data_IF_555945522011
#
_entry.id   IF_555945522011
#
_cell.length_a   1.000
_cell.length_b   1.000
_cell.length_c   1.000
_cell.angle_alpha   90.00
_cell.angle_beta   90.00
_cell.angle_gamma   90.00
#
_symmetry.space_group_name_H-M   'P 1'
#
loop_
_entity.id
_entity.type
_entity.pdbx_description
1 polymer ?
#
# COMPACT_ATOMS: atom_id res chain seq x y z
N UNK A 1 36.33 -2.42 65.38
CA UNK A 1 37.99 -2.33 64.63
C UNK A 1 38.42 -2.67 63.56
N UNK A 2 39.34 -1.94 62.90
CA UNK A 2 40.12 -2.41 61.73
C UNK A 2 39.17 -2.46 60.21
N UNK A 3 39.91 -1.32 59.59
CA UNK A 3 39.59 -0.90 58.33
C UNK A 3 40.40 -2.00 57.21
N UNK A 4 40.48 -2.24 56.13
CA UNK A 4 41.21 -1.92 55.19
C UNK A 4 40.49 -2.14 53.99
N UNK A 5 40.31 -2.39 52.72
CA UNK A 5 41.15 -1.60 51.43
C UNK A 5 41.63 -2.88 51.04
N UNK A 6 41.49 -3.06 49.82
CA UNK A 6 41.39 -2.13 48.64
C UNK A 6 41.16 -2.94 46.90
N UNK A 7 40.93 -1.65 45.70
CA UNK A 7 41.61 -2.66 44.68
C UNK A 7 40.19 -3.70 43.36
N UNK A 8 40.06 -2.60 42.46
CA UNK A 8 39.53 -3.55 41.59
C UNK A 8 40.76 -4.44 40.53
N UNK A 9 40.05 -4.78 40.01
CA UNK A 9 40.39 -5.02 37.86
C UNK A 9 40.26 -6.02 37.55
N UNK A 10 39.53 -6.06 36.34
CA UNK A 10 39.64 -6.84 35.14
C UNK A 10 38.19 -7.91 35.10
N UNK A 11 37.26 -7.81 33.90
CA UNK A 11 37.37 -8.96 32.87
C UNK A 11 37.73 -10.29 33.10
N UNK A 12 36.49 -11.51 32.24
CA UNK A 12 36.80 -11.75 31.26
C UNK A 12 35.04 -12.52 30.71
N UNK A 13 34.98 -12.50 29.16
CA UNK A 13 34.27 -13.14 28.44
C UNK A 13 34.60 -14.38 28.78
N UNK A 14 33.36 -15.18 28.72
CA UNK A 14 33.41 -16.96 27.49
C UNK A 14 32.01 -17.63 27.60
N UNK A 15 31.43 -17.68 26.58
CA UNK A 15 30.54 -18.44 25.85
C UNK A 15 30.00 -19.85 26.36
N UNK A 16 29.51 -20.19 26.25
CA UNK A 16 29.01 -21.70 25.64
C UNK A 16 27.41 -22.17 25.18
N UNK A 17 26.79 -21.97 24.12
CA UNK A 17 26.28 -23.29 23.54
C UNK A 17 25.27 -24.26 24.34
N UNK A 18 24.21 -24.04 23.40
CA UNK A 18 23.15 -24.79 22.68
C UNK A 18 22.41 -26.07 23.72
N UNK A 19 21.08 -26.28 23.97
CA UNK A 19 20.39 -27.41 23.39
C UNK A 19 18.85 -26.86 23.24
N UNK A 20 18.97 -26.97 21.59
CA UNK A 20 17.19 -26.63 21.44
C UNK A 20 16.17 -28.38 21.90
N UNK A 21 15.09 -27.75 22.84
CA UNK A 21 14.14 -28.29 21.61
C UNK A 21 12.58 -27.37 22.66
N UNK A 22 11.82 -28.45 21.64
CA UNK A 22 10.31 -27.51 21.31
C UNK A 22 9.38 -28.35 22.05
N UNK A 23 8.80 -27.44 23.07
CA UNK A 23 6.95 -27.70 23.44
C UNK A 23 5.94 -26.40 23.07
N UNK A 24 5.74 -26.82 22.04
CA UNK A 24 4.16 -26.67 22.16
C UNK A 24 3.25 -25.96 22.99
N UNK A 25 3.49 -24.58 23.25
CA UNK A 25 3.03 -24.34 23.97
C UNK A 25 2.78 -22.58 23.25
N UNK A 26 3.45 -21.99 22.62
CA UNK A 26 3.44 -20.13 22.01
C UNK A 26 2.87 -20.26 21.55
N UNK A 27 2.33 -20.82 20.52
CA UNK A 27 1.05 -20.57 19.49
C UNK A 27 -0.35 -19.90 19.91
N UNK A 28 -0.43 -19.48 20.98
CA UNK A 28 -1.32 -19.53 21.99
C UNK A 28 -1.31 -18.37 22.75
N UNK A 29 -0.69 -17.14 22.29
CA UNK A 29 -0.69 -15.75 22.39
C UNK A 29 -0.90 -14.49 22.02
N UNK A 30 -1.43 -14.57 20.54
CA UNK A 30 -1.57 -13.71 19.45
C UNK A 30 -3.57 -12.30 19.48
N UNK A 31 -3.59 -13.03 20.85
CA UNK A 31 -4.54 -12.43 21.81
C UNK A 31 -4.77 -11.06 22.98
N UNK A 32 -3.72 -10.19 22.17
CA UNK A 32 -3.71 -9.03 23.32
C UNK A 32 -4.51 -7.98 22.53
N UNK A 33 -5.41 -7.62 23.13
CA UNK A 33 -6.60 -6.28 23.37
C UNK A 33 -7.65 -6.16 22.10
N UNK A 34 -8.36 -7.01 22.15
CA UNK A 34 -9.81 -6.68 22.15
C UNK A 34 -10.00 -5.81 23.62
N UNK A 35 -10.90 -5.10 23.40
CA UNK A 35 -11.49 -4.40 24.76
C UNK A 35 -11.90 -5.07 26.01
N UNK A 36 -11.78 -4.67 27.13
CA UNK A 36 -12.37 -4.90 28.40
C UNK A 36 -13.41 -4.91 28.37
N UNK A 37 -14.40 -4.65 27.99
CA UNK A 37 -15.60 -3.06 27.82
C UNK A 37 -16.79 -3.64 27.06
N UNK A 38 -16.54 -5.22 26.24
CA UNK A 38 -17.69 -5.87 26.43
C UNK A 38 -18.68 -6.57 27.27
N UNK A 39 -17.43 -6.85 28.21
CA UNK A 39 -18.10 -7.03 29.45
C UNK A 39 -18.39 -5.62 30.04
N UNK A 40 -19.69 -5.75 29.89
CA UNK A 40 -20.44 -4.32 31.27
C UNK A 40 -20.04 -4.53 32.32
N UNK A 41 -19.16 -5.07 32.88
CA UNK A 41 -18.83 -5.80 34.36
C UNK A 41 -19.86 -5.05 35.71
N UNK A 42 -20.02 -4.03 35.12
CA UNK A 42 -21.18 -3.18 36.29
C UNK A 42 -22.71 -3.46 35.91
N UNK A 43 -22.76 -4.01 34.99
CA UNK A 43 -24.33 -4.09 34.51
C UNK A 43 -24.91 -5.55 34.56
N UNK A 44 -23.60 -6.38 34.23
CA UNK A 44 -23.49 -7.60 34.44
C UNK A 44 -24.05 -8.31 35.86
N UNK A 45 -23.59 -7.02 36.82
CA UNK A 45 -24.33 -7.30 38.48
C UNK A 45 -25.32 -6.77 38.58
N UNK A 46 -26.16 -6.20 38.02
CA UNK A 46 -27.23 -5.30 38.26
C UNK A 46 -28.86 -6.09 37.33
N UNK A 47 -29.96 -6.43 38.10
CA UNK A 47 -30.77 -7.35 37.60
C UNK A 47 -31.38 -5.42 36.84
N UNK A 48 -31.85 -6.23 35.29
CA UNK A 48 -32.65 -5.21 34.39
C UNK A 48 -33.97 -5.25 35.16
N UNK A 49 -34.16 -3.84 34.83
CA UNK A 49 -35.65 -3.65 35.86
C UNK A 49 -37.08 -4.49 34.70
N UNK A 50 -38.20 -4.57 35.26
CA UNK A 50 -39.08 -5.46 34.11
C UNK A 50 -39.54 -4.19 33.12
N UNK A 51 -39.86 -3.27 33.66
CA UNK A 51 -40.00 -1.72 32.99
C UNK A 51 -39.43 -1.76 31.64
N UNK A 52 -37.90 -1.57 32.01
CA UNK A 52 -36.98 -2.04 30.82
C UNK A 52 -36.94 -2.71 30.05
N UNK A 53 -37.12 -4.12 30.23
CA UNK A 53 -37.08 -5.61 29.76
C UNK A 53 -38.57 -5.42 28.42
N UNK A 54 -39.69 -4.96 28.93
CA UNK A 54 -40.91 -4.59 28.71
C UNK A 54 -40.39 -3.37 27.34
N UNK A 55 -39.75 -2.27 27.86
CA UNK A 55 -39.48 -1.33 26.49
C UNK A 55 -38.41 -1.75 25.90
N UNK A 56 -37.21 -2.35 25.84
CA UNK A 56 -36.48 -2.97 25.25
C UNK A 56 -37.13 -3.84 24.03
N UNK A 57 -38.18 -5.00 24.10
CA UNK A 57 -38.93 -5.83 23.55
C UNK A 57 -39.78 -5.15 22.37
N UNK A 58 -40.23 -3.89 22.78
CA UNK A 58 -41.21 -3.45 22.27
C UNK A 58 -40.32 -2.22 21.35
N UNK A 59 -38.97 -2.02 21.27
CA UNK A 59 -37.90 -1.13 20.86
C UNK A 59 -37.60 -2.11 19.51
N UNK A 60 -37.44 -3.27 20.18
CA UNK A 60 -36.60 -4.66 19.18
C UNK A 60 -37.94 -4.91 17.76
N UNK A 61 -39.33 -4.88 18.59
CA UNK A 61 -40.31 -5.66 17.52
C UNK A 61 -40.58 -4.29 16.49
N UNK A 62 -40.70 -3.23 17.17
CA UNK A 62 -41.04 -2.14 16.10
C UNK A 62 -39.53 -2.08 14.89
N UNK A 63 -38.43 -2.44 15.59
CA UNK A 63 -37.23 -2.30 14.08
C UNK A 63 -37.81 -3.46 13.57
N UNK A 64 -37.72 -5.18 13.97
CA UNK A 64 -38.37 -5.98 13.57
C UNK A 64 -39.75 -6.00 12.71
N UNK A 65 -39.96 -4.57 12.82
CA UNK A 65 -41.71 -4.69 12.05
C UNK A 65 -42.03 -3.97 11.16
N UNK A 66 -40.69 -2.76 11.27
CA UNK A 66 -40.60 -1.64 10.22
C UNK A 66 -39.20 -1.50 10.25
N UNK A 67 -37.95 -1.64 9.84
CA UNK A 67 -36.66 -1.18 9.71
C UNK A 67 -36.57 -0.24 8.98
N UNK A 68 -35.72 0.44 9.68
CA UNK A 68 -35.46 1.64 8.46
C UNK A 68 -34.47 1.68 7.26
N UNK A 69 -34.54 1.33 6.31
CA UNK A 69 -33.74 1.79 5.28
C UNK A 69 -32.32 1.03 5.31
N UNK A 70 -31.54 0.25 5.11
CA UNK A 70 -30.55 -0.16 4.67
C UNK A 70 -30.07 -0.63 7.06
N UNK A 71 -30.76 -0.89 7.25
CA UNK A 71 -30.70 -0.96 8.99
C UNK A 71 -31.43 -2.44 9.38
N UNK A 72 -30.37 -3.53 9.91
CA UNK A 72 -31.16 -4.85 10.07
C UNK A 72 -30.62 -5.12 11.61
N UNK A 73 -31.35 -5.89 12.15
CA UNK A 73 -31.06 -6.11 13.61
C UNK A 73 -31.32 -7.43 14.02
N UNK A 74 -30.41 -8.68 14.97
CA UNK A 74 -30.38 -9.78 15.18
C UNK A 74 -30.51 -9.34 17.31
N UNK A 75 -31.46 -9.55 17.83
CA UNK A 75 -31.39 -9.95 19.14
C UNK A 75 -30.53 -10.97 19.78
N UNK A 76 -29.55 -10.94 20.88
CA UNK A 76 -28.80 -12.10 21.22
C UNK A 76 -29.94 -13.23 22.09
N UNK A 77 -30.01 -14.52 21.65
CA UNK A 77 -31.16 -15.73 22.05
C UNK A 77 -30.93 -15.34 23.80
N UNK A 78 -30.14 -15.19 24.59
CA UNK A 78 -29.60 -15.65 25.54
C UNK A 78 -29.79 -14.41 26.32
N UNK A 79 -29.72 -13.14 26.46
CA UNK A 79 -29.88 -11.68 26.57
C UNK A 79 -30.63 -10.77 26.14
N UNK A 80 -31.92 -10.15 25.97
CA UNK A 80 -32.73 -9.42 25.39
C UNK A 80 -31.64 -8.09 25.61
N UNK A 81 -30.98 -7.96 26.29
CA UNK A 81 -30.49 -6.34 26.16
C UNK A 81 -29.13 -6.86 25.12
N UNK A 82 -28.81 -7.26 24.99
CA UNK A 82 -27.70 -7.29 23.91
C UNK A 82 -28.54 -7.28 22.53
N UNK A 83 -28.13 -6.61 21.60
CA UNK A 83 -28.45 -6.66 20.26
C UNK A 83 -27.43 -5.92 19.25
N UNK A 84 -27.20 -7.17 18.20
CA UNK A 84 -26.48 -6.96 17.03
C UNK A 84 -26.99 -6.24 16.30
N UNK A 85 -26.16 -5.22 15.37
CA UNK A 85 -27.02 -4.35 14.36
C UNK A 85 -26.11 -4.39 13.00
N UNK A 86 -26.58 -4.04 12.05
CA UNK A 86 -25.88 -4.11 10.78
C UNK A 86 -26.87 -2.65 10.05
N UNK A 87 -25.55 -1.91 9.88
CA UNK A 87 -25.95 -0.75 9.03
C UNK A 87 -25.01 -1.04 7.62
N UNK A 88 -26.10 -0.50 6.64
CA UNK A 88 -25.43 -0.80 5.61
C UNK A 88 -25.30 0.68 4.79
N UNK A 89 -24.11 1.02 4.52
CA UNK A 89 -23.55 2.25 3.76
C UNK A 89 -24.46 3.24 3.25
N UNK A 90 -24.89 4.63 3.47
CA UNK A 90 -25.66 5.19 2.06
C UNK A 90 -25.28 5.53 0.93
N UNK A 91 -25.80 5.93 0.33
CA UNK A 91 -26.08 5.66 -1.00
C UNK A 91 -25.03 7.28 -1.12
N UNK A 92 -24.60 7.91 -2.59
CA UNK A 92 -24.14 8.89 -2.48
C UNK A 92 -22.75 9.57 -1.29
N UNK A 93 -22.39 8.73 -0.22
CA UNK A 93 -21.32 8.77 0.30
C UNK A 93 -20.16 7.85 0.15
N UNK A 94 -19.10 8.20 0.69
CA UNK A 94 -17.62 7.16 0.78
C UNK A 94 -17.86 5.75 1.33
N UNK A 95 -18.95 5.79 2.25
CA UNK A 95 -19.44 4.58 3.00
C UNK A 95 -20.39 3.81 2.01
N UNK A 96 -20.54 3.78 0.78
CA UNK A 96 -22.03 3.18 -0.24
C UNK A 96 -21.76 1.81 -0.08
N UNK A 97 -22.90 0.95 0.41
CA UNK A 97 -22.36 -0.51 0.60
C UNK A 97 -21.93 -0.95 1.54
N UNK A 98 -21.41 -0.23 1.87
CA UNK A 98 -20.12 -0.88 3.52
C UNK A 98 -21.20 -1.99 4.34
N UNK A 99 -20.88 -2.60 5.23
CA UNK A 99 -21.33 -3.45 6.03
C UNK A 99 -21.33 -2.97 7.25
N UNK A 100 -21.51 -1.92 8.01
CA UNK A 100 -20.95 -1.57 9.58
C UNK A 100 -21.65 -2.32 10.33
N UNK A 101 -20.67 -3.31 11.21
CA UNK A 101 -21.76 -4.28 12.23
C UNK A 101 -21.24 -3.63 13.60
N UNK A 102 -22.04 -3.48 14.22
CA UNK A 102 -22.43 -2.65 15.85
C UNK A 102 -23.01 -3.87 16.84
N UNK A 103 -22.06 -3.83 18.19
CA UNK A 103 -22.91 -4.50 19.38
C UNK A 103 -23.71 -3.56 19.91
N UNK A 104 -24.68 -3.37 20.27
CA UNK A 104 -25.46 -2.60 21.56
C UNK A 104 -25.84 -3.43 22.71
N UNK A 105 -25.63 -2.61 23.92
CA UNK A 105 -26.39 -3.53 24.98
C UNK A 105 -26.81 -2.27 25.74
N UNK A 106 -27.91 -2.26 25.92
CA UNK A 106 -29.49 -1.44 27.07
C UNK A 106 -28.76 -2.16 28.37
N UNK A 107 -28.89 -0.73 29.20
CA UNK A 107 -28.62 -0.79 30.65
C UNK A 107 -30.02 -1.30 31.60
N UNK A 108 -29.83 -1.77 32.90
CA UNK A 108 -30.79 -2.27 33.09
C UNK A 108 -31.81 -1.31 33.63
N UNK A 109 -31.72 -0.20 33.32
CA UNK A 109 -32.44 0.97 33.66
C UNK A 109 -33.08 1.62 32.04
N UNK A 110 -32.64 1.00 31.08
CA UNK A 110 -33.40 1.33 29.92
C UNK A 110 -34.67 1.48 29.85
N UNK A 111 -35.11 3.04 29.32
CA UNK A 111 -34.38 3.97 28.35
C UNK A 111 -34.06 4.99 29.16
N UNK A 112 -33.72 5.12 30.78
CA UNK A 112 -32.96 6.26 31.64
C UNK A 112 -31.92 7.05 31.09
N UNK A 113 -31.12 5.62 30.98
CA UNK A 113 -29.74 5.65 30.17
C UNK A 113 -30.01 5.34 28.42
N UNK A 114 -28.71 5.67 28.49
CA UNK A 114 -28.40 5.23 26.73
C UNK A 114 -27.79 3.91 26.69
N UNK A 115 -27.92 3.02 25.94
CA UNK A 115 -27.29 1.74 25.21
C UNK A 115 -26.29 2.20 25.34
N UNK A 116 -25.07 1.17 25.19
CA UNK A 116 -23.88 1.22 24.82
C UNK A 116 -23.76 0.57 23.30
N UNK A 117 -22.70 1.42 22.64
CA UNK A 117 -22.92 0.87 21.33
C UNK A 117 -21.28 0.55 20.82
N UNK A 118 -21.01 -0.27 20.04
CA UNK A 118 -19.76 -0.76 19.85
C UNK A 118 -19.43 -1.04 18.38
N UNK A 119 -18.89 -0.31 17.28
CA UNK A 119 -18.82 -0.39 15.99
C UNK A 119 -17.08 -1.56 15.69
N UNK A 120 -17.74 -2.88 15.71
CA UNK A 120 -17.21 -4.27 15.29
C UNK A 120 -16.49 -4.26 13.76
N UNK A 121 -16.77 -3.80 12.82
CA UNK A 121 -16.29 -3.40 11.72
C UNK A 121 -15.08 -2.35 11.59
N UNK A 122 -14.18 -2.75 12.08
CA UNK A 122 -12.51 -1.70 11.99
C UNK A 122 -11.29 -2.39 11.72
N UNK A 123 -11.35 -3.12 10.97
CA UNK A 123 -10.02 -4.40 10.68
C UNK A 123 -8.85 -4.42 11.32
N UNK A 124 -9.60 -5.09 12.68
CA UNK A 124 -8.95 -5.35 14.24
C UNK A 124 -8.14 -3.97 14.24
N UNK A 125 -9.25 -3.35 14.43
CA UNK A 125 -8.61 -1.67 15.31
C UNK A 125 -7.53 -0.91 14.53
N UNK A 126 -7.31 -1.09 13.19
CA UNK A 126 -6.47 -0.32 12.12
C UNK A 126 -7.28 0.52 11.57
N UNK A 127 -8.53 0.97 11.14
CA UNK A 127 -9.40 2.08 10.91
C UNK A 127 -10.21 2.78 11.92
N UNK A 128 -9.89 4.17 11.29
CA UNK A 128 -10.48 5.30 11.51
C UNK A 128 -12.05 5.75 10.96
N UNK A 129 -13.45 4.81 10.98
CA UNK A 129 -13.76 4.76 9.61
C UNK A 129 -14.62 6.77 9.37
N UNK A 130 -14.75 7.31 10.34
CA UNK A 130 -15.23 8.33 10.49
C UNK A 130 -14.78 9.36 12.16
N UNK A 131 -14.40 10.95 11.83
CA UNK A 131 -13.97 11.59 13.05
C UNK A 131 -14.71 10.61 14.59
N UNK A 132 -16.31 10.79 14.35
CA UNK A 132 -16.67 9.91 15.76
C UNK A 132 -16.83 8.28 15.86
N UNK A 133 -16.12 7.75 15.01
CA UNK A 133 -16.16 6.41 15.17
C UNK A 133 -14.75 5.99 15.19
N UNK A 134 -13.76 5.52 15.82
CA UNK A 134 -12.54 5.63 16.05
C UNK A 134 -12.22 3.65 15.79
N UNK A 135 -10.84 3.68 15.60
CA UNK A 135 -10.40 2.34 15.76
C UNK A 135 -10.93 1.32 16.74
N UNK A 136 -10.77 1.98 17.68
CA UNK A 136 -11.02 0.45 19.09
C UNK A 136 -12.97 0.21 18.95
N UNK A 137 -13.22 0.87 17.99
CA UNK A 137 -15.08 0.72 17.72
C UNK A 137 -16.15 1.95 18.24
N UNK A 138 -15.24 2.56 19.03
CA UNK A 138 -15.68 3.64 20.03
C UNK A 138 -16.43 5.16 19.40
N UNK A 139 -18.01 4.63 19.70
CA UNK A 139 -19.23 5.61 18.77
C UNK A 139 -18.96 7.27 19.77
N UNK A 140 -18.43 8.62 19.34
CA UNK A 140 -18.64 9.81 19.40
C UNK A 140 -19.88 10.55 19.12
N UNK A 141 -21.32 10.31 19.94
CA UNK A 141 -22.57 10.82 19.82
C UNK A 141 -22.99 11.44 21.30
N UNK A 142 -23.85 12.57 20.80
CA UNK A 142 -24.50 13.06 21.46
C UNK A 142 -25.93 12.48 22.62
N UNK A 143 -26.42 11.44 21.04
CA UNK A 143 -27.66 10.47 21.35
C UNK A 143 -27.28 9.43 22.59
N UNK A 144 -25.73 9.41 22.49
CA UNK A 144 -25.16 7.85 23.43
C UNK A 144 -24.30 9.16 24.70
N UNK A 145 -24.41 10.52 24.80
CA UNK A 145 -23.79 11.23 26.35
C UNK A 145 -22.02 11.16 25.99
N UNK A 146 -21.76 10.43 24.68
CA UNK A 146 -20.46 10.55 24.41
C UNK A 146 -19.56 11.77 23.68
N UNK A 147 -20.63 12.58 23.40
CA UNK A 147 -20.40 14.16 22.76
C UNK A 147 -21.12 15.54 23.31
N UNK A 148 -20.55 16.48 22.42
CA UNK A 148 -21.78 18.03 23.47
C UNK A 148 -23.23 17.65 22.90
N UNK A 149 -23.79 18.36 24.03
CA UNK A 149 -25.47 18.22 23.78
C UNK A 149 -26.22 18.36 21.91
N UNK A 150 -27.05 17.41 22.11
CA UNK A 150 -28.05 17.45 23.17
C UNK A 150 -27.78 15.77 23.45
N UNK A 151 -27.86 15.80 24.79
CA UNK A 151 -28.02 14.21 25.94
C UNK A 151 -28.68 13.58 25.41
N UNK A 152 -29.06 12.37 25.67
CA UNK A 152 -29.94 11.19 25.59
C UNK A 152 -31.15 11.74 26.47
N UNK A 153 -32.29 11.28 25.47
CA UNK A 153 -33.38 11.38 26.34
C UNK A 153 -34.25 10.07 26.57
N UNK A 154 -35.07 9.98 27.08
CA UNK A 154 -36.03 8.71 27.22
C UNK A 154 -37.37 7.99 26.60
N UNK A 155 -37.46 9.73 25.73
CA UNK A 155 -38.08 9.75 24.49
C UNK A 155 -37.47 9.01 23.20
N UNK A 156 -36.34 8.73 23.27
CA UNK A 156 -35.24 7.98 22.31
C UNK A 156 -35.59 7.15 22.37
N UNK A 157 -35.41 6.40 21.09
CA UNK A 157 -35.46 4.54 20.96
C UNK A 157 -34.05 4.15 20.28
N UNK A 158 -34.50 2.49 20.12
CA UNK A 158 -32.84 2.26 19.42
C UNK A 158 -33.00 2.35 18.22
N UNK A 159 -34.08 2.40 17.34
CA UNK A 159 -34.35 2.82 16.18
C UNK A 159 -33.92 4.61 15.92
N UNK A 160 -34.55 5.26 16.65
CA UNK A 160 -33.65 6.69 16.43
C UNK A 160 -31.88 6.79 17.08
N UNK A 161 -31.38 5.66 17.46
CA UNK A 161 -30.05 5.38 17.92
C UNK A 161 -29.41 5.17 16.15
N UNK A 162 -30.07 4.10 15.66
CA UNK A 162 -29.25 3.35 14.71
C UNK A 162 -29.35 4.58 13.66
N UNK A 163 -30.69 5.24 13.84
CA UNK A 163 -30.74 6.47 12.34
C UNK A 163 -29.38 7.45 12.14
N UNK A 164 -29.51 7.64 13.58
CA UNK A 164 -28.51 9.02 14.14
C UNK A 164 -26.95 8.34 13.78
N UNK A 165 -26.75 6.80 13.84
CA UNK A 165 -25.54 6.44 13.69
C UNK A 165 -25.51 6.59 12.16
N UNK A 166 -26.37 5.78 11.53
CA UNK A 166 -26.46 5.81 10.10
C UNK A 166 -26.15 7.17 9.17
N UNK A 167 -26.91 8.27 10.12
CA UNK A 167 -26.30 9.49 9.71
C UNK A 167 -25.40 10.37 10.07
N UNK A 168 -24.59 9.76 10.68
CA UNK A 168 -22.63 9.85 10.48
C UNK A 168 -22.04 9.30 9.72
N UNK A 169 -22.48 8.52 8.60
CA UNK A 169 -22.24 8.30 7.76
C UNK A 169 -22.88 9.21 6.40
N UNK A 170 -21.75 10.25 6.30
CA UNK A 170 -22.20 11.20 5.53
C UNK A 170 -21.32 10.95 4.53
N UNK A 171 -22.03 12.71 3.57
CA UNK A 171 -21.38 12.60 1.69
C UNK A 171 -19.96 13.35 2.37
N UNK A 172 -19.72 13.89 3.44
CA UNK A 172 -18.77 14.71 3.51
C UNK A 172 -17.81 14.72 4.86
N UNK A 173 -17.90 13.93 5.44
CA UNK A 173 -16.93 13.19 6.71
C UNK A 173 -16.20 13.80 7.38
N UNK A 174 -15.23 14.76 6.68
CA UNK A 174 -13.96 15.44 7.21
C UNK A 174 -14.34 16.39 8.10
N UNK A 175 -15.90 17.44 7.79
CA UNK A 175 -16.34 18.52 8.31
C UNK A 175 -16.83 18.13 9.06
N UNK A 176 -16.85 16.66 9.74
CA UNK A 176 -17.85 16.15 10.78
C UNK A 176 -16.29 16.22 12.08
N UNK A 177 -15.46 17.09 12.13
CA UNK A 177 -14.45 16.60 12.62
C UNK A 177 -14.46 18.68 13.38
N UNK A 178 -14.16 19.01 14.77
CA UNK A 178 -14.66 20.23 15.30
C UNK A 178 -13.40 20.92 14.61
N UNK A 179 -13.87 21.85 14.00
CA UNK A 179 -12.54 23.19 13.49
C UNK A 179 -12.02 22.81 12.41
N UNK A 180 -12.63 21.68 11.62
CA UNK A 180 -12.59 21.32 10.00
C UNK A 180 -13.52 21.60 9.24
N UNK A 181 -14.78 22.67 9.62
CA UNK A 181 -15.93 23.53 8.65
C UNK A 181 -15.72 23.85 7.38
N UNK A 182 -14.61 24.27 7.31
CA UNK A 182 -13.69 24.92 6.15
C UNK A 182 -11.80 23.76 5.84
N UNK A 183 -12.02 23.15 4.68
CA UNK A 183 -10.79 22.51 4.35
C UNK A 183 -9.82 23.36 4.49
N UNK A 184 -8.40 23.32 5.43
CA UNK A 184 -7.83 23.62 5.61
C UNK A 184 -6.50 23.52 4.57
N UNK A 185 -6.52 22.34 3.54
CA UNK A 185 -5.74 23.08 1.89
C UNK A 185 -6.93 22.33 1.28
N UNK A 186 -7.07 22.85 -0.05
CA UNK A 186 -8.17 22.51 -1.10
C UNK A 186 -8.03 21.07 -1.54
N UNK A 187 -9.15 20.05 -1.48
CA UNK A 187 -8.97 18.77 -1.46
C UNK A 187 -9.10 18.51 -0.37
N UNK A 188 -9.09 18.37 0.76
CA UNK A 188 -8.53 17.89 2.08
C UNK A 188 -10.26 16.85 2.44
N UNK A 189 -11.26 17.42 1.79
CA UNK A 189 -12.18 16.78 1.98
C UNK A 189 -12.45 15.50 1.06
N UNK A 190 -12.00 16.00 0.01
CA UNK A 190 -12.14 14.75 -0.98
C UNK A 190 -10.92 13.56 -0.90
N UNK A 191 -9.38 14.11 -0.69
CA UNK A 191 -8.85 13.27 -0.53
C UNK A 191 -8.87 11.88 1.25
N UNK A 192 -10.06 12.58 2.14
CA UNK A 192 -10.07 12.09 3.29
C UNK A 192 -11.46 11.09 2.54
N UNK A 193 -12.52 11.09 1.66
CA UNK A 193 -13.23 10.43 1.16
C UNK A 193 -12.81 9.46 0.39
N UNK A 194 -11.72 9.56 -0.18
CA UNK A 194 -11.23 8.70 -1.30
C UNK A 194 -10.01 7.28 -0.65
N UNK A 195 -10.00 8.19 0.93
CA UNK A 195 -9.37 7.12 1.70
C UNK A 195 -10.46 6.33 2.32
N UNK A 196 -11.64 6.96 2.95
CA UNK A 196 -12.74 6.32 3.21
C UNK A 196 -13.82 5.21 2.67
N UNK A 197 -13.45 5.57 1.34
CA UNK A 197 -14.08 4.70 0.30
C UNK A 197 -13.03 3.70 -0.28
N UNK A 198 -11.85 3.49 -0.16
CA UNK A 198 -10.94 2.57 0.10
C UNK A 198 -10.96 1.53 1.02
N UNK A 199 -10.98 2.08 2.55
CA UNK A 199 -11.30 1.38 3.73
C UNK A 199 -13.01 0.66 3.78
N UNK A 200 -13.79 1.59 3.17
CA UNK A 200 -15.27 0.81 3.07
C UNK A 200 -14.76 -0.10 2.48
N UNK A 201 -14.32 -0.20 0.89
CA UNK A 201 -14.33 -1.59 0.16
C UNK A 201 -13.38 -3.02 1.13
N UNK A 202 -12.20 -2.43 1.54
CA UNK A 202 -11.39 -3.43 1.87
C UNK A 202 -11.95 -4.02 3.18
N UNK A 203 -12.13 -3.28 4.36
CA UNK A 203 -12.60 -3.84 5.58
C UNK A 203 -14.41 -3.66 5.87
N UNK A 204 -14.90 -3.33 5.45
CA UNK A 204 -16.24 -3.04 5.05
C UNK A 204 -17.29 -4.22 4.74
N UNK A 205 -16.28 -4.29 3.14
CA UNK A 205 -16.75 -5.16 2.64
C UNK A 205 -16.26 -6.58 2.34
N UNK A 206 -14.94 -6.65 1.94
CA UNK A 206 -14.49 -7.34 1.55
C UNK A 206 -13.56 -8.53 2.88
N UNK A 207 -12.96 -7.74 4.00
CA UNK A 207 -13.14 -8.50 5.26
C UNK A 207 -14.33 -9.39 5.92
N UNK A 208 -15.62 -7.84 5.50
CA UNK A 208 -16.74 -8.45 6.32
C UNK A 208 -17.07 -10.10 5.93
N UNK A 209 -17.32 -9.95 4.47
CA UNK A 209 -17.60 -10.97 3.71
C UNK A 209 -17.19 -12.19 3.67
N UNK A 210 -15.19 -12.40 4.09
CA UNK A 210 -14.62 -13.40 3.62
C UNK A 210 -14.53 -13.88 5.27
N UNK A 211 -15.55 -13.33 5.95
CA UNK A 211 -14.92 -13.07 7.70
C UNK A 211 -16.53 -13.37 8.15
N UNK A 212 -17.47 -14.26 7.47
CA UNK A 212 -18.58 -14.50 7.73
C UNK A 212 -18.86 -14.80 9.19
N UNK A 213 -18.31 -15.49 9.83
CA UNK A 213 -18.35 -15.87 10.75
C UNK A 213 -18.17 -15.04 12.28
N UNK A 214 -17.86 -13.55 11.66
CA UNK A 214 -17.41 -12.66 12.49
C UNK A 214 -18.56 -12.06 13.32
N UNK A 215 -19.77 -12.06 12.67
CA UNK A 215 -21.28 -11.60 12.84
C UNK A 215 -22.14 -12.93 12.84
N UNK A 216 -23.52 -12.38 13.69
CA UNK A 216 -24.79 -12.89 13.39
C UNK A 216 -25.07 -13.80 12.04
N UNK A 217 -25.39 -15.22 12.09
CA UNK A 217 -25.87 -15.69 10.75
C UNK A 217 -27.00 -15.02 10.17
N UNK A 218 -27.67 -14.51 11.13
CA UNK A 218 -28.80 -13.71 10.13
C UNK A 218 -28.38 -12.71 9.67
N UNK A 219 -27.29 -12.28 9.33
CA UNK A 219 -27.19 -11.10 8.34
C UNK A 219 -25.88 -12.25 7.48
N UNK A 220 -25.46 -12.84 7.27
CA UNK A 220 -25.44 -13.61 6.04
C UNK A 220 -25.69 -13.01 4.71
N UNK A 221 -26.96 -13.68 4.32
CA UNK A 221 -28.19 -13.81 3.67
C UNK A 221 -28.23 -12.09 3.06
N UNK A 222 -28.36 -11.00 4.26
CA UNK A 222 -28.70 -9.32 3.85
C UNK A 222 -27.21 -9.32 2.97
N UNK A 223 -25.82 -9.60 3.68
CA UNK A 223 -25.69 -8.73 3.29
C UNK A 223 -24.59 -9.88 2.10
N UNK A 224 -24.61 -10.86 1.51
CA UNK A 224 -24.68 -11.42 0.28
C UNK A 224 -25.44 -10.58 -0.88
N UNK A 225 -27.02 -10.43 -0.32
CA UNK A 225 -27.78 -9.76 -1.35
C UNK A 225 -27.54 -8.44 -1.35
N UNK A 226 -26.90 -7.76 -0.25
CA UNK A 226 -27.01 -6.30 -0.62
C UNK A 226 -25.07 -6.30 -1.10
N UNK A 227 -24.22 -6.97 -0.84
CA UNK A 227 -23.20 -6.82 -1.83
C UNK A 227 -23.53 -7.48 -3.35
N UNK A 228 -24.42 -8.17 -4.00
CA UNK A 228 -24.69 -8.09 -5.33
C UNK A 228 -25.25 -7.11 -5.81
N UNK A 229 -26.27 -6.36 -4.75
CA UNK A 229 -26.78 -5.22 -5.36
C UNK A 229 -25.92 -4.01 -5.47
N UNK A 230 -25.05 -3.87 -4.59
CA UNK A 230 -23.90 -2.97 -5.15
C UNK A 230 -22.78 -3.59 -5.67
N UNK A 231 -22.67 -4.34 -6.31
CA UNK A 231 -21.35 -5.38 -7.16
C UNK A 231 -21.21 -4.10 -8.31
N UNK A 232 -21.67 -3.60 -8.95
CA UNK A 232 -20.95 -2.60 -10.21
C UNK A 232 -20.79 -1.56 -9.42
N UNK A 233 -21.27 -1.04 -8.31
CA UNK A 233 -20.45 0.39 -7.89
C UNK A 233 -19.00 -0.24 -6.92
N UNK A 234 -19.11 -0.93 -6.64
CA UNK A 234 -18.25 -1.37 -5.71
C UNK A 234 -16.29 -1.77 -6.99
N UNK A 235 -17.50 -2.48 -7.73
CA UNK A 235 -16.65 -2.71 -9.24
C UNK A 235 -15.80 -1.57 -9.53
N UNK A 236 -16.62 -0.53 -10.06
CA UNK A 236 -16.51 1.13 -10.33
C UNK A 236 -15.37 1.62 -9.88
N UNK A 237 -16.00 1.84 -8.50
CA UNK A 237 -15.15 2.62 -7.35
C UNK A 237 -13.37 2.17 -7.32
N UNK A 238 -13.24 0.88 -7.80
CA UNK A 238 -12.08 -0.17 -7.38
C UNK A 238 -11.59 -0.06 -9.08
N UNK A 239 -12.57 0.51 -10.25
CA UNK A 239 -11.54 0.51 -11.43
C UNK A 239 -11.05 1.97 -11.81
N UNK A 240 -11.79 3.18 -11.08
CA UNK A 240 -11.39 4.48 -11.04
C UNK A 240 -10.68 4.61 -9.95
N UNK A 241 -10.23 3.91 -9.16
CA UNK A 241 -9.51 4.28 -8.59
C UNK A 241 -8.13 3.50 -8.42
N UNK A 242 -8.52 2.64 -9.36
CA UNK A 242 -7.01 2.00 -10.02
C UNK A 242 -5.99 2.86 -10.25
N UNK A 243 -6.81 3.64 -11.19
CA UNK A 243 -5.61 4.65 -12.18
C UNK A 243 -5.39 5.85 -11.24
N UNK A 244 -6.31 5.76 -9.94
CA UNK A 244 -5.39 6.78 -8.70
C UNK A 244 -4.25 6.22 -8.18
N UNK A 245 -4.74 5.11 -7.39
CA UNK A 245 -3.35 4.50 -6.59
C UNK A 245 -2.26 3.86 -6.98
N UNK A 246 -2.18 3.48 -8.65
CA UNK A 246 -0.83 3.18 -9.40
C UNK A 246 -0.42 4.41 -9.89
N UNK A 247 -1.08 5.91 -9.54
CA UNK A 247 -0.19 6.96 -9.50
C UNK A 247 0.27 7.61 -8.93
N UNK A 248 -0.17 7.17 -7.41
CA UNK A 248 0.44 7.58 -6.59
C UNK A 248 1.96 7.09 -5.26
N UNK A 249 1.47 5.83 -5.80
CA UNK A 249 2.95 4.84 -5.30
C UNK A 249 3.57 3.99 -6.52
N UNK A 250 3.88 4.83 -7.83
CA UNK A 250 4.76 4.92 -8.80
C UNK A 250 5.61 6.01 -9.07
N UNK A 251 6.57 5.98 -8.97
CA UNK A 251 7.41 6.58 -9.07
C UNK A 251 8.64 6.65 -10.31
N UNK A 252 8.26 7.51 -10.92
CA UNK A 252 8.75 7.72 -12.53
C UNK A 252 10.00 8.07 -12.59
N UNK A 253 11.36 7.27 -12.95
CA UNK A 253 12.64 7.75 -12.93
C UNK A 253 13.39 7.80 -14.27
N UNK A 254 13.84 8.68 -14.69
CA UNK A 254 14.46 8.58 -16.03
C UNK A 254 16.09 8.98 -15.48
N UNK A 255 16.77 8.16 -15.75
CA UNK A 255 18.58 8.49 -15.81
C UNK A 255 19.04 8.55 -16.66
N UNK A 256 19.77 9.35 -17.55
CA UNK A 256 20.47 9.43 -18.43
C UNK A 256 21.68 9.25 -18.09
N UNK A 257 22.15 8.20 -19.15
CA UNK A 257 23.88 7.56 -19.04
C UNK A 257 24.92 8.54 -19.03
N UNK A 258 25.27 8.13 -17.92
CA UNK A 258 26.86 9.17 -17.71
C UNK A 258 28.12 9.24 -18.60
N UNK A 259 28.59 10.52 -18.62
CA UNK A 259 29.94 10.82 -19.61
C UNK A 259 30.85 9.60 -19.15
N UNK A 260 31.87 9.25 -20.69
CA UNK A 260 32.57 8.57 -20.84
C UNK A 260 32.76 6.79 -20.15
N UNK A 261 30.88 6.48 -20.41
CA UNK A 261 30.53 5.26 -19.79
C UNK A 261 29.84 4.35 -21.25
N UNK A 262 29.92 3.11 -21.76
CA UNK A 262 29.23 3.05 -22.55
C UNK A 262 27.46 3.24 -22.56
N UNK A 263 27.42 3.45 -21.79
CA UNK A 263 25.43 4.23 -21.83
C UNK A 263 25.79 5.19 -21.73
N UNK A 264 26.52 6.22 -22.12
CA UNK A 264 26.60 7.91 -22.30
C UNK A 264 25.32 8.36 -23.43
N UNK A 265 24.53 9.04 -22.65
CA UNK A 265 23.60 9.82 -23.57
C UNK A 265 22.20 9.05 -23.49
N UNK A 266 22.43 7.54 -23.24
CA UNK A 266 20.83 6.60 -23.42
C UNK A 266 20.17 7.32 -22.24
N UNK A 267 18.71 6.94 -22.54
CA UNK A 267 17.78 7.45 -21.60
C UNK A 267 16.73 6.08 -20.97
N UNK A 268 17.34 5.77 -19.61
CA UNK A 268 17.21 3.96 -18.95
C UNK A 268 15.85 5.03 -18.63
N UNK A 269 14.68 4.81 -18.54
CA UNK A 269 13.47 4.52 -17.88
C UNK A 269 13.31 3.41 -16.72
N UNK A 270 13.11 3.73 -15.77
CA UNK A 270 12.76 3.46 -14.47
C UNK A 270 10.85 3.22 -13.60
N UNK A 271 10.70 2.30 -13.52
CA UNK A 271 9.34 2.14 -12.31
C UNK A 271 10.01 2.48 -11.16
N UNK A 272 9.70 2.77 -10.03
CA UNK A 272 9.86 2.53 -8.31
C UNK A 272 8.43 2.34 -8.22
N UNK A 273 8.21 1.16 -7.18
CA UNK A 273 6.88 1.02 -6.56
C UNK A 273 7.25 0.93 -4.94
N UNK A 274 6.69 1.91 -4.29
CA UNK A 274 6.54 1.52 -2.58
C UNK A 274 6.04 0.57 -2.06
N UNK A 275 6.43 -0.24 -1.02
CA UNK A 275 5.11 -0.98 -0.52
C UNK A 275 4.81 -0.06 0.55
N UNK A 276 3.56 -0.44 1.12
CA UNK A 276 2.47 0.02 1.88
C UNK A 276 3.31 0.57 3.24
N UNK A 277 4.52 -0.58 3.56
CA UNK A 277 5.38 -0.12 4.19
C UNK A 277 6.39 0.52 4.81
N UNK A 278 6.71 1.44 3.74
CA UNK A 278 7.78 1.94 3.14
C UNK A 278 8.12 3.38 3.83
N UNK A 279 9.02 3.32 4.78
CA UNK A 279 10.58 3.32 4.51
C UNK A 279 11.13 2.23 5.29
N UNK A 280 10.06 1.16 6.00
CA UNK A 280 10.60 0.07 6.43
C UNK A 280 11.28 -1.06 5.64
N UNK A 281 10.51 -1.21 4.48
CA UNK A 281 11.10 -2.05 2.93
C UNK A 281 11.44 -1.06 2.02
N UNK A 282 12.37 -1.54 0.94
CA UNK A 282 12.84 -0.63 0.08
C UNK A 282 11.89 -0.72 -1.18
N UNK A 283 11.52 -0.27 -1.50
CA UNK A 283 10.84 -0.19 -2.78
C UNK A 283 10.99 -0.83 -4.27
N UNK A 284 10.29 -1.72 -4.63
CA UNK A 284 10.88 -2.39 -5.72
C UNK A 284 11.04 -1.84 -7.21
N UNK A 285 11.83 -1.77 -7.60
CA UNK A 285 12.35 -0.96 -8.82
C UNK A 285 12.52 -2.03 -10.19
N UNK A 286 11.87 -1.12 -11.26
CA UNK A 286 12.00 -1.86 -12.48
C UNK A 286 12.52 -1.45 -13.57
N UNK A 287 13.15 -1.51 -14.40
CA UNK A 287 14.11 -1.18 -16.04
C UNK A 287 13.22 -1.23 -16.88
N UNK A 288 12.24 -0.62 -17.42
CA UNK A 288 11.06 -0.37 -18.65
C UNK A 288 12.46 -0.49 -19.94
N UNK A 289 13.54 0.08 -20.10
CA UNK A 289 14.42 0.51 -20.99
C UNK A 289 15.17 -0.96 -21.09
N UNK A 290 14.33 -1.96 -22.21
CA UNK A 290 14.92 -3.32 -21.82
C UNK A 290 14.54 -3.90 -23.74
N UNK A 291 14.27 -3.24 -24.59
CA UNK A 291 14.03 -2.78 -25.83
C UNK A 291 13.02 -4.36 -26.01
N UNK A 292 11.44 -4.93 -25.57
CA UNK A 292 10.74 -5.53 -25.21
C UNK A 292 11.59 -7.27 -24.75
N UNK A 293 12.28 -6.46 -23.40
CA UNK A 293 12.87 -7.68 -23.13
C UNK A 293 14.40 -9.02 -23.99
N UNK A 294 14.75 -7.54 -24.87
CA UNK A 294 16.09 -7.96 -25.70
C UNK A 294 17.03 -8.32 -25.09
N UNK A 295 17.29 -7.23 -24.50
CA UNK A 295 18.45 -6.08 -23.82
C UNK A 295 18.83 -6.57 -22.41
N UNK A 296 20.05 -7.19 -22.24
CA UNK A 296 20.54 -7.23 -20.84
C UNK A 296 21.66 -6.13 -20.57
N UNK A 297 21.42 -5.19 -20.40
CA UNK A 297 22.35 -3.92 -20.27
C UNK A 297 23.43 -3.78 -19.02
N UNK A 298 23.60 -4.39 -18.11
CA UNK A 298 24.43 -4.25 -16.92
C UNK A 298 24.48 -5.87 -16.41
N UNK A 299 25.10 -6.32 -15.88
CA UNK A 299 25.05 -8.21 -14.70
C UNK A 299 24.19 -7.96 -14.07
N UNK A 300 23.76 -6.29 -12.88
CA UNK A 300 22.82 -6.21 -12.33
C UNK A 300 21.82 -5.65 -12.91
N UNK A 301 21.38 -5.21 -14.52
CA UNK A 301 20.01 -4.85 -15.05
C UNK A 301 20.07 -5.96 -16.14
N UNK A 302 18.82 -7.36 -15.28
CA UNK A 302 18.51 -8.21 -16.67
C UNK A 302 17.80 -7.81 -17.46
N UNK A 303 17.42 -8.08 -19.03
CA UNK A 303 16.12 -8.00 -20.12
C UNK A 303 14.83 -8.25 -19.30
N UNK A 304 14.92 -8.97 -18.07
CA UNK A 304 13.17 -8.97 -17.80
C UNK A 304 13.15 -7.39 -17.03
N UNK A 305 14.17 -6.53 -16.75
CA UNK A 305 14.29 -5.47 -16.44
C UNK A 305 14.10 -5.31 -14.90
N UNK A 306 15.04 -6.47 -14.19
CA UNK A 306 15.13 -7.07 -12.74
C UNK A 306 16.34 -6.45 -12.53
N UNK A 307 16.61 -5.56 -11.20
CA UNK A 307 17.34 -4.70 -10.73
C UNK A 307 18.04 -5.46 -9.81
N UNK A 308 19.59 -5.57 -10.08
CA UNK A 308 20.30 -6.42 -8.72
C UNK A 308 20.84 -5.74 -7.70
N UNK A 309 20.41 -4.97 -6.99
CA UNK A 309 21.01 -4.08 -5.90
C UNK A 309 20.72 -5.09 -4.74
N UNK A 310 21.85 -4.50 -3.34
CA UNK A 310 22.37 -4.61 -2.21
C UNK A 310 20.64 -3.81 -1.83
N UNK A 311 20.97 -2.64 -1.98
CA UNK A 311 19.79 -1.63 -1.11
C UNK A 311 18.30 -1.77 -1.52
N UNK A 312 18.37 -2.70 -2.73
CA UNK A 312 17.08 -3.25 -2.30
C UNK A 312 16.67 -4.61 -2.46
N UNK A 313 17.41 -5.09 -1.54
CA UNK A 313 17.10 -6.58 -1.07
C UNK A 313 17.48 -7.41 -2.17
N UNK A 314 17.82 -6.91 -3.41
CA UNK A 314 18.18 -8.26 -4.21
C UNK A 314 19.50 -8.97 -4.68
N UNK A 315 20.14 -8.13 -3.61
CA UNK A 315 21.90 -8.89 -3.71
C UNK A 315 22.66 -8.71 -2.47
N UNK A 316 23.90 -9.41 -2.74
CA UNK A 316 24.30 -9.05 -0.98
C UNK A 316 24.57 -8.01 -0.16
N UNK A 317 24.56 -7.85 0.77
CA UNK A 317 25.25 -6.93 1.74
C UNK A 317 25.72 -5.57 1.04
N UNK A 318 25.76 -4.91 1.63
CA UNK A 318 24.66 -3.80 2.89
C UNK A 318 23.36 -4.28 2.25
N UNK A 319 22.48 -4.37 3.37
CA UNK A 319 20.75 -3.75 2.67
C UNK A 319 20.49 -2.93 2.71
N UNK A 320 19.26 -3.13 2.31
CA UNK A 320 18.08 -1.71 2.63
C UNK A 320 18.00 -1.37 3.90
N UNK A 321 18.08 0.43 4.53
CA UNK A 321 17.85 0.72 5.60
C UNK A 321 17.50 1.90 5.67
N UNK A 322 16.05 1.84 6.66
CA UNK A 322 15.22 2.85 6.50
C UNK A 322 15.58 4.15 6.15
N UNK A 323 17.16 4.80 6.75
CA UNK A 323 17.25 6.06 6.76
C UNK A 323 17.66 6.48 5.09
N UNK A 324 17.71 5.37 4.05
CA UNK A 324 17.86 5.50 2.60
C UNK A 324 16.40 6.78 2.24
N UNK A 325 16.80 7.15 0.84
CA UNK A 325 15.96 7.66 0.55
C UNK A 325 16.26 7.03 -1.18
N UNK A 326 15.01 7.20 -1.91
CA UNK A 326 14.67 7.51 -3.49
C UNK A 326 15.75 8.07 -3.69
N UNK A 327 16.34 9.41 -3.44
CA UNK A 327 17.50 9.91 -4.34
C UNK A 327 18.57 9.19 -4.12
N UNK A 328 19.06 8.43 -3.05
CA UNK A 328 20.14 7.41 -2.86
C UNK A 328 20.17 6.30 -3.58
N UNK A 329 18.89 5.81 -4.06
CA UNK A 329 18.69 4.60 -4.82
C UNK A 329 19.02 4.41 -6.19
N UNK A 330 18.43 5.72 -6.61
CA UNK A 330 18.73 6.03 -7.93
C UNK A 330 20.42 6.97 -8.62
N UNK A 331 20.76 7.21 -7.39
CA UNK A 331 22.32 7.56 -7.23
C UNK A 331 22.90 6.06 -7.85
N UNK A 332 22.54 5.41 -6.76
CA UNK A 332 23.21 3.48 -6.96
C UNK A 332 23.04 3.09 -7.89
N UNK A 333 21.71 3.28 -8.55
CA UNK A 333 21.32 2.85 -10.03
C UNK A 333 22.35 3.75 -10.96
N UNK A 334 22.19 4.98 -10.74
CA UNK A 334 23.08 5.35 -12.22
C UNK A 334 25.13 5.05 -11.84
N UNK A 335 25.08 4.73 -10.52
CA UNK A 335 26.64 4.31 -10.41
C UNK A 335 27.14 3.37 -11.19
N UNK A 336 25.69 1.94 -11.53
CA UNK A 336 26.15 0.92 -11.77
C UNK A 336 25.98 0.93 -13.81
N UNK A 337 25.82 2.88 -14.34
CA UNK A 337 26.08 2.56 -15.55
C UNK A 337 27.56 3.06 -15.72
N UNK A 338 28.24 2.17 -15.19
CA UNK A 338 29.80 2.35 -15.10
C UNK A 338 31.05 2.78 -16.35
N UNK A 339 31.69 2.72 -16.29
CA UNK A 339 32.71 2.61 -17.43
C UNK A 339 33.24 1.33 -17.81
N UNK A 340 33.21 -0.03 -17.13
CA UNK A 340 33.64 -1.07 -16.91
C UNK A 340 32.80 -2.26 -16.70
N UNK A 341 31.98 -1.78 -16.93
CA UNK A 341 30.35 -3.27 -16.47
C UNK A 341 30.53 -4.42 -16.17
N UNK A 342 31.50 -4.75 -17.19
CA UNK A 342 32.24 -6.35 -17.31
C UNK A 342 32.72 -6.76 -15.42
N UNK A 343 33.51 -6.15 -15.02
CA UNK A 343 33.65 -6.06 -13.92
C UNK A 343 32.72 -6.39 -12.93
N UNK A 344 31.74 -5.68 -13.16
CA UNK A 344 30.67 -6.00 -11.82
C UNK A 344 29.46 -7.13 -11.48
N UNK A 345 30.47 -8.31 -12.37
CA UNK A 345 29.59 -9.78 -12.16
C UNK A 345 30.50 -10.29 -11.54
N UNK A 346 30.50 -11.02 -10.69
CA UNK A 346 30.95 -11.77 -9.25
C UNK A 346 31.60 -13.00 -10.32
N UNK A 347 33.10 -12.99 -9.77
CA UNK A 347 33.83 -14.11 -10.18
C UNK A 347 34.44 -13.49 -11.83
N UNK A 348 34.43 -12.19 -12.20
CA UNK A 348 34.83 -11.53 -13.47
C UNK A 348 35.76 -10.24 -13.28
N UNK A 349 36.04 -10.30 -11.85
CA UNK A 349 37.06 -8.94 -11.65
C UNK A 349 38.15 -8.59 -12.15
N UNK A 350 38.69 -9.87 -12.92
CA UNK A 350 39.64 -10.32 -13.66
C UNK A 350 38.91 -10.42 -15.38
N UNK A 351 39.84 -10.13 -16.24
CA UNK A 351 39.12 -10.90 -17.77
C UNK A 351 39.32 -12.81 -17.60
N UNK A 352 38.92 -12.69 -17.94
CA UNK A 352 39.12 -14.37 -18.03
C UNK A 352 39.51 -14.28 -19.68
N UNK A 353 39.48 -13.99 -21.01
CA UNK A 353 40.21 -13.93 -21.88
C UNK A 353 40.45 -12.00 -22.08
N UNK A 354 41.62 -11.77 -22.79
CA UNK A 354 42.08 -10.28 -22.96
C UNK A 354 40.97 -9.79 -23.77
N UNK A 355 40.63 -8.67 -23.60
CA UNK A 355 39.57 -8.11 -24.18
C UNK A 355 38.24 -7.95 -24.06
N UNK A 356 38.15 -9.04 -23.27
CA UNK A 356 36.51 -9.10 -22.99
C UNK A 356 35.56 -7.94 -22.21
N UNK A 357 36.24 -7.16 -21.25
CA UNK A 357 35.68 -6.01 -20.76
C UNK A 357 35.40 -5.11 -22.10
N UNK A 358 35.98 -4.72 -22.87
CA UNK A 358 36.10 -4.12 -24.25
C UNK A 358 35.43 -4.67 -25.00
N UNK A 359 34.90 -5.83 -25.40
CA UNK A 359 33.57 -6.22 -26.26
C UNK A 359 32.85 -6.51 -25.72
N UNK A 360 32.26 -6.49 -24.57
CA UNK A 360 31.34 -6.17 -23.15
C UNK A 360 31.16 -4.63 -23.91
N UNK A 361 31.42 -3.56 -23.41
CA UNK A 361 31.27 -1.92 -23.70
C UNK A 361 30.94 -1.53 -25.11
N UNK A 362 31.69 -2.37 -26.02
CA UNK A 362 31.08 -2.03 -27.46
C UNK A 362 29.34 -2.85 -27.82
N UNK A 363 29.58 -3.74 -27.11
CA UNK A 363 27.73 -4.36 -27.46
C UNK A 363 27.12 -3.35 -26.35
N UNK A 364 27.32 -3.16 -25.21
CA UNK A 364 26.21 -1.91 -24.34
C UNK A 364 26.29 -0.37 -25.11
N UNK A 365 27.41 -0.28 -25.60
CA UNK A 365 27.32 0.97 -26.37
C UNK A 365 26.16 0.90 -27.62
N UNK A 366 26.26 -0.64 -28.68
CA UNK A 366 25.20 -0.36 -29.21
C UNK A 366 24.13 -0.41 -29.12
N UNK A 367 23.73 -1.45 -28.23
CA UNK A 367 22.44 -1.64 -27.56
C UNK A 367 22.00 0.04 -27.05
N UNK A 368 22.73 0.94 -26.13
CA UNK A 368 22.28 1.96 -25.60
C UNK A 368 21.90 2.38 -26.85
N UNK A 369 22.40 2.89 -28.23
CA UNK A 369 22.05 3.70 -29.03
C UNK A 369 20.59 3.16 -29.92
N UNK A 370 20.94 2.16 -30.06
CA UNK A 370 19.72 0.57 -30.53
C UNK A 370 18.20 1.09 -29.56
N UNK A 371 18.43 0.62 -28.66
CA UNK A 371 17.18 0.87 -27.25
C UNK A 371 16.73 1.85 -26.09
N UNK A 372 18.14 2.17 -25.85
CA UNK A 372 18.10 3.21 -24.59
C UNK A 372 17.91 4.92 -25.24
N UNK A 373 18.40 5.25 -26.61
CA UNK A 373 18.12 6.20 -27.54
C UNK A 373 17.19 5.91 -28.42
N UNK A 374 17.29 5.40 -29.65
CA UNK A 374 16.28 5.19 -30.30
C UNK A 374 14.85 4.85 -30.26
N UNK A 375 14.54 3.27 -29.68
CA UNK A 375 13.21 3.00 -29.55
C UNK A 375 12.72 4.00 -28.29
N UNK A 376 13.41 4.43 -27.15
CA UNK A 376 12.48 5.27 -26.13
C UNK A 376 12.11 6.98 -27.43
N UNK A 377 13.03 7.36 -28.06
CA UNK A 377 12.19 7.98 -29.27
C UNK A 377 11.67 7.98 -29.65
N UNK A 378 11.33 6.91 -30.62
CA UNK A 378 10.87 6.64 -31.80
C UNK A 378 9.42 6.19 -30.89
N UNK A 379 9.58 5.78 -29.77
CA UNK A 379 7.83 5.29 -29.10
C UNK A 379 7.17 6.58 -28.62
N UNK A 380 6.38 7.05 -28.62
CA UNK A 380 5.72 7.61 -27.44
C UNK A 380 5.67 7.42 -26.31
N UNK A 381 4.64 6.09 -26.38
CA UNK A 381 4.33 5.32 -25.13
C UNK A 381 5.77 4.79 -24.43
N UNK A 382 6.63 5.04 -24.70
CA UNK A 382 8.20 4.28 -23.60
C UNK A 382 8.29 4.73 -22.71
N UNK A 383 7.61 6.16 -22.36
CA UNK A 383 7.75 6.81 -21.34
C UNK A 383 6.40 7.52 -20.93
N UNK A 384 6.40 8.13 -19.14
CA UNK A 384 5.51 9.60 -19.09
C UNK A 384 6.12 10.38 -20.18
N UNK A 385 5.07 11.61 -20.72
CA UNK A 385 4.68 12.28 -21.33
C UNK A 385 5.67 13.50 -21.31
N UNK A 386 5.64 13.47 -19.43
CA UNK A 386 6.56 14.80 -19.02
C UNK A 386 8.23 14.21 -19.18
N UNK A 387 8.79 13.53 -19.38
CA UNK A 387 10.13 13.07 -19.76
C UNK A 387 10.28 13.59 -21.08
N UNK A 388 9.56 13.76 -21.98
CA UNK A 388 9.74 13.41 -24.00
C UNK A 388 9.96 15.03 -23.84
N UNK A 389 10.34 15.85 -22.94
CA UNK A 389 10.62 17.22 -23.34
C UNK A 389 12.01 16.82 -23.15
N UNK A 390 12.49 16.91 -21.77
CA UNK A 390 14.05 16.16 -21.52
C UNK A 390 14.50 15.51 -22.20
N UNK A 391 14.25 14.24 -22.27
CA UNK A 391 14.65 13.27 -23.75
C UNK A 391 15.19 14.06 -24.91
N UNK A 392 14.29 15.00 -25.41
CA UNK A 392 14.47 15.55 -26.91
C UNK A 392 15.19 16.37 -26.64
N UNK A 393 15.40 17.40 -25.54
CA UNK A 393 16.66 18.28 -25.06
C UNK A 393 18.15 17.79 -25.08
N UNK A 394 18.00 16.91 -24.18
CA UNK A 394 19.23 16.15 -24.46
C UNK A 394 19.96 14.87 -25.51
N UNK A 395 18.76 14.87 -26.19
CA UNK A 395 18.88 14.04 -27.58
C UNK A 395 20.32 14.67 -28.59
N UNK A 396 19.78 16.19 -28.54
CA UNK A 396 20.21 17.17 -29.27
C UNK A 396 21.30 17.39 -28.73
N UNK A 397 21.51 17.09 -27.18
CA UNK A 397 22.83 17.71 -26.65
C UNK A 397 23.91 16.84 -27.32
N UNK A 398 23.42 15.14 -27.28
CA UNK A 398 24.73 14.55 -27.38
C UNK A 398 24.51 13.93 -28.87
N UNK A 399 23.81 14.55 -29.98
CA UNK A 399 23.43 14.26 -31.44
C UNK A 399 24.65 14.08 -31.72
N UNK A 400 25.70 15.09 -32.10
CA UNK A 400 27.02 14.98 -32.61
C UNK A 400 27.81 13.95 -32.12
N UNK A 401 27.88 13.64 -30.90
CA UNK A 401 28.27 12.10 -30.16
C UNK A 401 27.77 10.62 -31.08
N UNK A 402 26.23 11.00 -30.98
CA UNK A 402 25.68 9.61 -31.39
C UNK A 402 26.26 9.11 -32.86
N UNK A 403 26.19 10.10 -33.93
CA UNK A 403 26.69 10.26 -35.04
C UNK A 403 27.90 9.40 -35.14
N UNK A 404 29.14 10.71 -34.45
CA UNK A 404 30.58 10.09 -34.34
C UNK A 404 30.98 8.69 -34.10
N UNK A 405 29.79 7.85 -32.76
CA UNK A 405 29.96 6.63 -32.46
C UNK A 405 29.21 5.72 -33.65
N UNK A 406 28.12 5.66 -34.45
CA UNK A 406 27.67 5.24 -35.23
C UNK A 406 28.74 5.17 -36.66
N UNK A 407 29.32 6.39 -37.29
CA UNK A 407 30.18 6.30 -38.22
C UNK A 407 31.58 5.60 -37.98
N UNK A 408 32.01 5.58 -36.93
CA UNK A 408 33.81 5.16 -36.39
C UNK A 408 33.39 3.64 -35.92
N UNK A 409 32.21 2.96 -36.02
CA UNK A 409 31.74 1.69 -35.64
C UNK A 409 31.11 0.99 -37.11
N UNK A 410 30.77 1.71 -37.97
CA UNK A 410 30.43 1.08 -39.40
C UNK A 410 30.84 -0.48 -39.52
N UNK A 411 32.02 -0.36 -39.63
CA UNK A 411 32.84 -1.42 -40.34
C UNK A 411 32.52 -2.46 -39.35
N UNK A 412 32.06 -2.57 -38.44
CA UNK A 412 31.15 -3.82 -37.36
C UNK A 412 30.63 -4.01 -38.01
N UNK A 413 29.31 -3.60 -38.57
CA UNK A 413 27.47 -4.05 -39.36
C UNK A 413 27.75 -5.23 -39.51
N UNK A 414 26.54 -6.15 -39.43
CA UNK A 414 26.50 -7.63 -39.27
C UNK A 414 27.45 -8.80 -38.65
N UNK A 415 28.48 -8.09 -37.92
CA UNK A 415 29.09 -8.83 -37.19
C UNK A 415 28.61 -9.32 -35.82
N UNK A 416 28.47 -10.35 -35.36
CA UNK A 416 27.38 -10.99 -34.05
C UNK A 416 28.49 -10.26 -32.74
N UNK A 417 27.98 -10.43 -32.39
CA UNK A 417 27.98 -9.53 -30.58
C UNK A 417 28.29 -11.01 -30.02
N UNK A 418 29.73 -11.05 -29.91
CA UNK A 418 30.27 -11.96 -29.02
C UNK A 418 30.18 -11.66 -27.15
N UNK A 419 28.99 -11.81 -27.08
CA UNK A 419 29.00 -11.75 -25.76
C UNK A 419 29.47 -12.65 -24.69
N UNK A 420 30.90 -11.76 -23.68
CA UNK A 420 31.89 -12.55 -22.68
C UNK A 420 31.07 -13.32 -21.53
N UNK A 421 29.85 -13.51 -21.43
CA UNK A 421 28.66 -14.06 -20.99
C UNK A 421 28.48 -15.18 -21.33
N UNK A 422 28.17 -15.54 -22.78
CA UNK A 422 28.08 -16.27 -23.44
C UNK A 422 26.64 -15.62 -23.96
N UNK A 423 25.89 -14.88 -23.56
CA UNK A 423 24.84 -14.18 -24.13
C UNK A 423 24.67 -14.20 -25.81
N UNK A 424 23.25 -15.13 -26.11
CA UNK A 424 22.87 -14.75 -27.77
C UNK A 424 22.07 -12.92 -27.30
N UNK A 425 23.29 -11.98 -28.34
CA UNK A 425 22.64 -10.74 -28.41
C UNK A 425 22.15 -10.27 -29.63
N UNK A 426 22.66 -10.77 -30.85
CA UNK A 426 22.44 -10.66 -32.54
C UNK A 426 23.68 -9.98 -32.79
N UNK A 427 23.56 -9.35 -33.99
CA UNK A 427 24.97 -8.11 -34.66
C UNK A 427 24.82 -6.83 -34.77
N UNK A 428 26.25 -6.35 -35.16
CA UNK A 428 25.74 -5.05 -34.87
C UNK A 428 24.97 -4.59 -35.99
N UNK A 429 24.30 -3.57 -35.78
CA UNK A 429 23.72 -2.39 -36.85
C UNK A 429 23.82 -1.13 -36.91
N UNK A 430 24.42 -0.50 -36.76
CA UNK A 430 25.44 0.82 -36.97
C UNK A 430 24.77 1.32 -37.70
N UNK A 431 24.90 1.24 -39.47
CA UNK A 431 24.12 1.77 -40.58
C UNK A 431 22.79 1.83 -40.02
N UNK A 432 22.18 1.29 -39.57
CA UNK A 432 20.67 1.20 -39.08
C UNK A 432 20.17 2.28 -37.87
N UNK A 433 20.81 1.78 -37.28
CA UNK A 433 21.20 3.53 -35.95
C UNK A 433 21.19 4.23 -36.43
N UNK A 434 21.93 4.78 -37.51
CA UNK A 434 21.92 6.13 -37.75
C UNK A 434 21.13 6.88 -38.79
N UNK A 435 20.70 5.70 -39.81
CA UNK A 435 19.44 6.20 -40.19
C UNK A 435 18.60 6.66 -39.82
N UNK A 436 18.04 5.69 -38.44
CA UNK A 436 16.96 6.12 -36.94
C UNK A 436 17.51 7.72 -36.73
N UNK A 437 18.56 7.61 -35.82
CA UNK A 437 19.08 8.74 -35.47
C UNK A 437 18.85 9.67 -36.51
N UNK A 438 19.12 9.85 -37.69
CA UNK A 438 19.10 11.35 -38.78
C UNK A 438 17.39 11.30 -38.92
N UNK A 439 16.74 10.11 -38.39
CA UNK A 439 15.60 10.51 -38.82
C UNK A 439 14.48 11.22 -37.38
N UNK A 440 14.98 10.92 -36.12
CA UNK A 440 14.92 11.93 -35.26
C UNK A 440 14.90 13.11 -35.00
N UNK A 441 15.93 13.47 -35.56
CA UNK A 441 16.75 15.05 -35.71
C UNK A 441 15.66 15.53 -36.79
#
# INVERSE_FOLDING_TARGET
MGTNDDTMVTNNQSSEQSVNDISNEDTLMVTQHRWKLLDCLDWNKEIPKVAALARIKRDIFNLLKDPPPGIFIAPEPDDITKIHALVVGPLDTPYQGGFFYFILRCPPDYPMRPPRCLLMTTGNNTVDFHPSLDRNGKIYLSTINTWSEPSWCPAQSLSSLLISIQSLLSQNPYHDEPGFEQERQLGDSKRYNEIISHETLRVAVCEMLENLDSCPEQFREIMIQQFFKFYDYHILVCTENMDNDDQLMRIHALVVGPLDTPYQGGFFYFILRCPPDYPIRPPRCLLMTTGNNTVDFHPSLDRNGKIFLSIINTWSEPSWCPAQSISSLLVSIQSLLSQNPYHDEPGFEQERRLGDSKRYNEIILHETLRVAVCEMLENPDSCPGQFRKVMIKQFFKFYDYYIFVCTENMNNDDQLMRDPFGGRRGSFQYSSILTRLEQLK
#
